data_IF_755019869411
#
_entry.id   IF_755019869411
#
_cell.length_a   1.000
_cell.length_b   1.000
_cell.length_c   1.000
_cell.angle_alpha   90.00
_cell.angle_beta   90.00
_cell.angle_gamma   90.00
#
_symmetry.space_group_name_H-M   'P 1'
#
loop_
_entity.id
_entity.type
_entity.pdbx_description
1 polymer ?
#
# COMPACT_ATOMS: atom_id res chain seq x y z
N UNK A 1 -14.91 0.36 24.88
CA UNK A 1 -14.38 1.65 23.85
C UNK A 1 -13.53 1.03 22.59
N UNK A 2 -13.54 1.80 21.51
CA UNK A 2 -12.98 1.12 20.28
C UNK A 2 -11.67 1.14 20.90
N UNK A 3 -11.31 -0.36 20.18
CA UNK A 3 -9.61 -0.68 20.08
C UNK A 3 -8.84 -0.09 18.94
N UNK A 4 -7.76 0.78 19.36
CA UNK A 4 -7.02 1.41 18.25
C UNK A 4 -6.60 -0.05 16.77
N UNK A 5 -6.06 -0.79 17.59
CA UNK A 5 -5.48 -1.54 16.33
C UNK A 5 -6.86 -2.22 16.02
N UNK A 6 -8.36 -1.93 15.76
CA UNK A 6 -9.35 -2.13 15.03
C UNK A 6 -9.08 -1.04 14.31
N UNK A 7 -9.41 0.34 14.19
CA UNK A 7 -8.79 1.54 13.67
C UNK A 7 -7.67 0.91 12.11
N UNK A 8 -6.65 0.78 12.70
CA UNK A 8 -5.73 -0.05 11.96
C UNK A 8 -6.30 -0.98 10.85
N UNK A 9 -6.94 -2.26 11.63
CA UNK A 9 -7.40 -3.47 10.47
C UNK A 9 -8.57 -2.50 9.67
N UNK A 10 -9.78 -1.73 10.03
CA UNK A 10 -10.39 -1.03 9.38
C UNK A 10 -9.61 0.14 7.85
N UNK A 11 -8.39 0.91 8.47
CA UNK A 11 -7.64 1.46 7.36
C UNK A 11 -6.79 0.54 6.32
N UNK A 12 -6.85 -0.56 6.93
CA UNK A 12 -6.04 -2.01 5.74
C UNK A 12 -7.55 -2.38 4.95
N UNK A 13 -8.41 -2.80 5.34
CA UNK A 13 -9.08 -3.11 4.93
C UNK A 13 -9.62 -2.62 3.47
N UNK A 14 -10.04 -0.87 3.88
CA UNK A 14 -9.77 0.05 2.35
C UNK A 14 -8.91 0.12 1.86
N UNK A 15 -7.90 0.11 2.51
CA UNK A 15 -6.31 0.33 1.53
C UNK A 15 -6.42 -0.83 0.37
N UNK A 16 -6.56 -1.88 0.73
CA UNK A 16 -6.59 -2.87 0.39
C UNK A 16 -7.65 -2.73 -0.81
N UNK A 17 -8.96 -2.82 -1.07
CA UNK A 17 -9.98 -2.40 -2.46
C UNK A 17 -9.28 -0.75 -2.61
N UNK A 18 -8.90 -0.11 -2.51
CA UNK A 18 -8.12 1.28 -3.29
C UNK A 18 -6.94 0.46 -3.83
N UNK A 19 -6.60 -0.59 -3.72
CA UNK A 19 -5.15 -1.11 -4.04
C UNK A 19 -5.50 -1.63 -5.38
N UNK A 20 -6.71 -2.70 -4.90
CA UNK A 20 -7.35 -3.62 -6.41
C UNK A 20 -7.93 -2.49 -7.60
N UNK A 21 -9.19 -1.07 -6.99
CA UNK A 21 -9.00 -0.23 -8.10
C UNK A 21 -8.11 0.21 -8.82
N UNK A 22 -6.75 0.35 -7.98
CA UNK A 22 -5.78 1.06 -8.49
C UNK A 22 -5.50 0.24 -9.38
N UNK A 23 -4.92 -1.01 -9.26
CA UNK A 23 -4.38 -1.88 -10.21
C UNK A 23 -5.24 -2.63 -11.55
N UNK A 24 -6.74 -2.53 -11.18
CA UNK A 24 -7.77 -2.64 -12.06
C UNK A 24 -7.59 -1.44 -13.01
N UNK A 25 -7.03 0.39 -12.57
CA UNK A 25 -7.47 1.34 -13.73
C UNK A 25 -5.87 1.01 -14.75
N UNK A 26 -4.66 0.57 -13.76
CA UNK A 26 -3.32 -0.09 -14.60
C UNK A 26 -3.76 -0.96 -15.33
N UNK A 27 -4.50 -1.81 -15.17
CA UNK A 27 -4.60 -3.18 -16.24
C UNK A 27 -5.67 -2.72 -17.27
N UNK A 28 -6.22 -1.92 -17.20
CA UNK A 28 -7.15 -1.34 -18.34
C UNK A 28 -6.19 -0.46 -19.28
N UNK A 29 -5.55 0.90 -18.56
CA UNK A 29 -4.93 1.15 -19.22
C UNK A 29 -3.36 0.63 -19.93
N UNK A 30 -3.42 -0.76 -19.44
CA UNK A 30 -1.77 -1.59 -20.26
C UNK A 30 -2.46 -1.81 -21.73
N UNK A 31 -3.78 -1.99 -21.77
CA UNK A 31 -4.26 -2.62 -23.11
C UNK A 31 -4.21 -1.42 -24.05
N UNK A 32 -4.65 -0.13 -24.05
CA UNK A 32 -4.00 0.93 -24.54
C UNK A 32 -2.75 1.66 -24.61
N UNK A 33 -1.95 1.76 -23.45
CA UNK A 33 -1.04 2.82 -23.31
C UNK A 33 0.60 1.56 -22.75
N UNK A 34 0.55 0.46 -23.22
CA UNK A 34 1.49 -0.36 -23.03
C UNK A 34 3.02 -0.29 -22.92
N UNK A 35 2.94 0.62 -23.75
CA UNK A 35 4.57 1.20 -23.96
C UNK A 35 5.11 2.71 -23.75
N UNK A 36 3.79 3.22 -23.17
CA UNK A 36 4.08 4.78 -22.55
C UNK A 36 4.94 4.88 -21.05
N UNK A 37 5.84 5.62 -21.23
CA UNK A 37 6.53 5.94 -19.97
C UNK A 37 5.63 6.52 -18.63
N UNK A 38 4.84 6.90 -18.54
CA UNK A 38 4.04 7.15 -17.68
C UNK A 38 3.22 6.02 -17.08
N UNK A 39 2.87 5.23 -17.88
CA UNK A 39 2.20 3.79 -17.82
C UNK A 39 3.12 3.15 -16.90
N UNK A 40 4.74 2.94 -17.21
CA UNK A 40 5.41 2.19 -16.48
C UNK A 40 6.22 2.74 -15.39
N UNK A 41 5.91 4.22 -15.33
CA UNK A 41 6.48 4.63 -14.09
C UNK A 41 5.04 4.31 -12.95
N UNK A 42 4.10 4.44 -13.38
CA UNK A 42 2.40 4.40 -12.63
C UNK A 42 2.80 3.07 -12.48
N UNK A 43 3.45 1.63 -13.09
CA UNK A 43 3.55 0.32 -12.56
C UNK A 43 4.74 0.60 -11.57
N UNK A 44 5.35 0.84 -11.94
CA UNK A 44 7.08 0.99 -10.51
C UNK A 44 6.56 1.27 -9.33
N UNK A 45 5.68 2.52 -9.40
CA UNK A 45 5.13 3.20 -8.40
C UNK A 45 4.34 2.61 -7.66
N UNK A 46 3.22 1.25 -8.13
CA UNK A 46 2.71 0.61 -7.45
C UNK A 46 3.33 -1.04 -7.25
N UNK A 47 4.89 -1.14 -7.15
CA UNK A 47 5.48 -1.86 -7.20
C UNK A 47 6.41 -1.99 -5.41
N UNK A 48 6.89 -0.54 -5.83
CA UNK A 48 6.76 0.50 -4.68
C UNK A 48 6.26 0.39 -3.50
N UNK A 49 4.81 0.48 -3.85
CA UNK A 49 4.18 0.90 -2.24
C UNK A 49 4.32 -0.83 -1.73
N UNK A 50 4.25 -1.74 -1.97
CA UNK A 50 4.36 -3.16 -2.39
C UNK A 50 5.63 -3.44 -1.09
N UNK A 51 7.17 -2.70 -1.85
CA UNK A 51 8.05 -3.23 -1.64
C UNK A 51 8.09 -2.29 -0.43
N UNK A 52 8.02 -1.22 -0.06
CA UNK A 52 7.62 -0.27 1.27
C UNK A 52 7.15 -0.85 2.42
N UNK A 53 6.07 -1.46 2.33
CA UNK A 53 5.53 -2.43 2.98
C UNK A 53 5.92 -3.19 3.87
N UNK A 54 6.29 -4.36 2.98
CA UNK A 54 7.75 -5.45 2.66
C UNK A 54 8.32 -5.25 4.00
N UNK A 55 9.13 -4.32 3.45
CA UNK A 55 10.50 -3.20 3.72
C UNK A 55 10.27 -3.34 5.34
N UNK A 56 9.04 -2.28 5.74
CA UNK A 56 8.96 -1.69 6.95
C UNK A 56 8.46 -3.01 8.30
N UNK A 57 7.71 -4.35 7.49
CA UNK A 57 7.60 -5.14 8.03
C UNK A 57 8.32 -6.26 8.12
N UNK A 58 9.41 -6.35 7.53
CA UNK A 58 10.86 -7.14 7.74
C UNK A 58 11.50 -6.39 9.28
N UNK A 59 11.37 -5.01 9.35
CA UNK A 59 11.89 -4.42 10.52
C UNK A 59 11.43 -4.64 11.91
N UNK A 60 9.74 -4.82 11.58
CA UNK A 60 8.67 -4.98 12.58
C UNK A 60 8.76 -6.46 13.37
N UNK A 61 8.97 -7.20 12.50
CA UNK A 61 8.31 -8.88 12.97
C UNK A 61 10.08 -9.58 12.10
N UNK A 62 10.16 -11.01 12.32
CA UNK A 62 10.99 -11.75 11.56
C UNK A 62 10.10 -12.51 10.69
N UNK A 63 8.86 -12.05 10.11
CA UNK A 63 7.65 -13.02 9.11
C UNK A 63 8.06 -12.87 7.49
N UNK A 64 9.08 -11.52 7.59
CA UNK A 64 9.49 -11.87 5.77
C UNK A 64 10.87 -10.99 5.96
N UNK A 65 12.11 -11.13 4.89
CA UNK A 65 13.05 -10.83 4.76
C UNK A 65 12.71 -9.46 4.22
N UNK A 66 14.30 -8.55 4.40
CA UNK A 66 13.98 -7.17 4.36
C UNK A 66 14.31 -7.32 2.29
N UNK A 67 13.25 -6.73 1.69
CA UNK A 67 13.49 -6.79 0.54
C UNK A 67 14.94 -6.02 -0.29
N UNK A 68 15.48 -6.84 -1.38
CA UNK A 68 17.03 -6.52 -2.01
C UNK A 68 17.06 -4.98 -2.46
N UNK A 69 15.76 -4.55 -2.96
CA UNK A 69 15.75 -3.26 -3.71
C UNK A 69 14.05 -2.64 -3.05
N UNK A 70 14.13 -1.24 -3.18
CA UNK A 70 12.95 -0.64 -3.13
C UNK A 70 12.57 -0.40 -3.77
N UNK A 71 13.09 -0.15 -4.98
CA UNK A 71 12.70 0.51 -6.30
C UNK A 71 12.73 -0.81 -7.65
N UNK A 72 11.62 -1.99 -7.38
CA UNK A 72 11.50 -2.54 -8.25
C UNK A 72 11.20 -2.64 -9.88
N UNK A 73 11.94 -1.49 -10.88
CA UNK A 73 11.61 -0.87 -11.77
C UNK A 73 11.86 -2.20 -12.84
N UNK A 74 10.81 -1.68 -13.62
CA UNK A 74 10.18 -2.51 -14.67
C UNK A 74 9.75 -3.95 -14.12
N UNK A 75 9.20 -4.53 -13.21
CA UNK A 75 8.18 -4.89 -13.12
C UNK A 75 7.26 -5.09 -13.55
N UNK A 76 6.49 -6.79 -14.38
CA UNK A 76 5.49 -6.52 -15.49
C UNK A 76 4.24 -6.25 -14.36
N UNK A 77 3.44 -5.90 -14.92
CA UNK A 77 2.05 -5.45 -14.15
C UNK A 77 1.03 -6.89 -13.43
N UNK A 78 1.39 -8.14 -14.50
CA UNK A 78 0.96 -9.35 -13.25
C UNK A 78 1.88 -9.57 -11.90
N UNK A 79 2.95 -9.31 -12.40
CA UNK A 79 4.03 -9.57 -11.05
C UNK A 79 3.44 -8.58 -10.00
N UNK A 80 3.16 -7.60 -10.51
CA UNK A 80 2.83 -6.12 -9.37
C UNK A 80 1.48 -6.85 -8.53
N UNK A 81 0.71 -7.20 -9.80
CA UNK A 81 -0.46 -7.98 -8.81
C UNK A 81 -0.35 -8.70 -7.57
N UNK A 82 0.36 -10.00 -8.09
CA UNK A 82 0.80 -10.82 -7.29
C UNK A 82 1.73 -10.69 -6.35
N UNK A 83 2.29 -9.61 -6.06
CA UNK A 83 3.14 -8.82 -5.08
C UNK A 83 1.98 -8.08 -4.31
N UNK A 84 1.28 -7.53 -4.59
CA UNK A 84 -0.18 -7.35 -3.52
C UNK A 84 -0.79 -8.29 -2.80
N UNK A 85 -1.32 -9.69 -3.95
CA UNK A 85 -1.76 -10.31 -3.60
C UNK A 85 -1.25 -10.76 -2.11
N UNK A 86 0.15 -11.18 -2.54
CA UNK A 86 1.01 -11.48 -1.08
C UNK A 86 1.37 -10.83 -0.01
N UNK A 87 1.48 -9.70 -0.44
CA UNK A 87 1.41 -8.40 0.46
C UNK A 87 0.60 -8.26 2.08
N UNK A 88 -0.86 -8.27 0.79
CA UNK A 88 -2.12 -8.17 1.52
C UNK A 88 -2.79 -9.16 2.22
N UNK A 89 -1.95 -10.83 2.31
CA UNK A 89 -2.38 -11.47 2.64
C UNK A 89 -1.78 -11.62 4.03
N UNK A 90 -0.17 -11.48 3.95
CA UNK A 90 0.80 -11.49 5.24
C UNK A 90 0.67 -10.31 6.57
N UNK A 91 -0.08 -9.13 5.44
CA UNK A 91 -0.19 -8.34 5.98
C UNK A 91 -1.63 -8.00 7.41
N UNK A 92 -2.63 -8.69 6.40
CA UNK A 92 -4.16 -9.24 6.58
C UNK A 92 -3.54 -9.76 8.31
N UNK A 93 -2.99 -11.06 8.83
CA UNK A 93 -2.51 -12.01 9.18
C UNK A 93 -1.58 -11.16 10.00
N UNK A 94 -1.14 -10.13 10.20
CA UNK A 94 -0.13 -9.86 11.11
C UNK A 94 -0.93 -8.61 11.94
N UNK A 95 -2.16 -7.87 10.85
CA UNK A 95 -3.15 -7.00 11.97
C UNK A 95 -3.97 -7.48 12.38
N UNK A 96 -4.31 -9.19 12.03
CA UNK A 96 -5.39 -9.45 12.68
C UNK A 96 -4.98 -9.41 14.19
N UNK A 97 -3.65 -10.47 14.78
CA UNK A 97 -2.60 -10.76 15.83
C UNK A 97 -2.71 -9.39 16.65
N UNK A 98 -2.79 -8.58 15.86
CA UNK A 98 -2.21 -7.39 16.77
C UNK A 98 -2.92 -6.34 17.72
N UNK A 99 -2.64 -6.69 18.99
CA UNK A 99 -3.30 -6.58 20.28
C UNK A 99 -2.96 -4.94 20.35
N UNK A 100 -3.85 -3.88 21.67
CA UNK A 100 -3.40 -2.19 21.40
C UNK A 100 -2.14 -2.17 22.19
N UNK A 101 -1.87 -3.06 23.01
CA UNK A 101 -0.63 -2.92 23.62
C UNK A 101 0.95 -2.70 22.58
N UNK A 102 0.44 -3.56 21.51
CA UNK A 102 1.24 -3.58 20.48
C UNK A 102 1.99 -2.55 20.05
N UNK A 103 1.23 -1.86 19.91
CA UNK A 103 1.07 -0.22 19.45
C UNK A 103 1.99 0.29 19.75
N UNK A 104 2.24 0.72 20.74
CA UNK A 104 3.67 1.20 21.58
C UNK A 104 4.88 0.50 21.66
N UNK A 105 4.88 -0.71 21.23
CA UNK A 105 6.21 -1.46 21.58
C UNK A 105 6.64 -0.57 20.17
N UNK A 106 8.23 -0.39 21.06
CA UNK A 106 9.51 0.52 19.93
C UNK A 106 9.95 -0.98 19.59
N UNK A 107 10.75 -0.72 17.92
CA UNK A 107 11.78 -1.63 17.56
C UNK A 107 12.95 -0.64 16.87
N UNK A 108 13.90 -1.31 17.30
CA UNK A 108 15.07 -0.70 16.07
C UNK A 108 15.35 -0.78 15.15
N UNK A 109 16.03 -0.01 14.02
CA UNK A 109 15.93 -0.62 12.57
C UNK A 109 17.34 0.33 12.00
N UNK A 110 17.75 -0.15 11.20
CA UNK A 110 18.98 0.26 10.57
C UNK A 110 18.68 0.89 8.69
N UNK A 111 18.40 1.78 8.53
CA UNK A 111 18.13 2.25 7.61
C UNK A 111 19.48 1.88 6.00
N UNK A 112 19.04 1.96 4.84
CA UNK A 112 20.14 1.51 3.51
C UNK A 112 21.59 2.31 3.72
N UNK A 113 21.54 3.29 4.27
CA UNK A 113 22.62 4.09 4.59
C UNK A 113 23.50 3.64 6.25
N UNK A 114 23.15 2.86 6.42
CA UNK A 114 23.92 1.92 7.55
C UNK A 114 23.03 2.83 9.10
N UNK A 115 22.40 4.23 9.02
CA UNK A 115 21.86 4.81 9.99
C UNK A 115 20.74 4.17 10.96
N UNK A 116 21.10 4.32 12.54
CA UNK A 116 20.39 3.41 13.70
C UNK A 116 19.35 4.33 14.16
N UNK A 117 17.81 3.82 14.06
CA UNK A 117 17.09 4.64 14.82
C UNK A 117 16.27 3.55 15.13
N UNK A 118 15.12 4.05 15.97
CA UNK A 118 13.95 3.77 16.86
C UNK A 118 12.50 3.85 16.75
N UNK A 119 11.42 3.72 16.34
CA UNK A 119 10.08 4.19 15.94
C UNK A 119 9.55 2.82 16.63
N UNK A 120 8.10 3.72 16.83
CA UNK A 120 6.78 2.66 17.58
C UNK A 120 6.13 2.45 16.66
N UNK A 121 5.56 0.75 16.43
CA UNK A 121 4.38 0.20 15.72
C UNK A 121 3.50 1.13 14.95
N UNK A 122 2.41 1.90 15.83
CA UNK A 122 1.65 2.98 15.28
C UNK A 122 2.10 3.66 14.83
N UNK A 123 3.14 4.36 14.74
CA UNK A 123 4.15 5.41 13.63
C UNK A 123 4.05 4.94 12.50
N UNK A 124 4.79 3.70 12.30
CA UNK A 124 5.22 3.00 10.80
C UNK A 124 3.39 2.80 10.22
N UNK A 125 2.56 2.45 11.07
CA UNK A 125 1.42 1.81 10.45
C UNK A 125 0.71 2.99 9.42
N UNK A 126 0.52 4.12 10.93
CA UNK A 126 0.01 5.32 10.44
C UNK A 126 1.19 5.91 9.05
N UNK A 127 2.12 5.98 8.71
CA UNK A 127 3.10 6.51 7.82
C UNK A 127 2.89 5.39 6.58
N UNK A 128 2.15 4.21 6.67
CA UNK A 128 2.42 3.15 5.69
C UNK A 128 0.85 3.60 4.48
N UNK A 129 0.01 3.81 5.71
CA UNK A 129 -1.30 4.23 5.07
C UNK A 129 -1.04 5.50 4.28
N UNK A 130 -0.36 6.35 4.51
CA UNK A 130 -0.11 7.65 3.92
C UNK A 130 0.66 7.67 2.70
N UNK A 131 2.03 7.08 2.55
CA UNK A 131 2.61 6.59 1.98
C UNK A 131 1.73 5.87 0.69
N UNK A 132 0.97 5.04 0.68
CA UNK A 132 0.05 4.12 -0.30
C UNK A 132 -0.79 5.37 -0.93
N UNK A 133 -1.41 5.95 0.04
CA UNK A 133 -2.16 7.31 -0.40
C UNK A 133 -1.40 8.69 -0.91
N UNK A 134 -0.15 8.82 -0.86
CA UNK A 134 0.58 9.65 -1.54
C UNK A 134 1.10 9.06 -2.74
N UNK A 135 1.26 7.93 -3.00
CA UNK A 135 1.94 7.16 -4.75
C UNK A 135 0.41 6.90 -5.26
N UNK A 136 -0.29 5.96 -4.75
CA UNK A 136 -1.79 6.08 -5.41
C UNK A 136 -2.36 7.82 -6.00
N UNK A 137 -2.15 8.92 -5.21
CA UNK A 137 -2.03 10.09 -6.08
C UNK A 137 -1.37 10.31 -7.43
N UNK A 138 -0.27 9.59 -7.07
CA UNK A 138 0.84 9.98 -7.96
C UNK A 138 0.41 8.66 -9.29
N UNK A 139 0.05 7.98 -9.06
CA UNK A 139 -0.45 6.77 -10.13
C UNK A 139 -1.67 7.89 -10.80
N UNK A 140 -2.31 7.75 -10.52
CA UNK A 140 -3.85 8.88 -10.45
C UNK A 140 -3.38 10.09 -11.87
N UNK A 141 -2.29 10.30 -11.25
CA UNK A 141 -1.85 11.93 -12.25
C UNK A 141 -1.57 11.28 -13.42
N UNK A 142 -0.86 10.28 -13.04
CA UNK A 142 0.24 9.27 -14.22
C UNK A 142 -0.98 8.67 -15.42
N UNK A 143 -1.82 8.52 -15.32
CA UNK A 143 -2.84 7.75 -16.23
C UNK A 143 -3.74 8.72 -16.50
N UNK A 144 -4.22 9.85 -15.69
CA UNK A 144 -4.60 11.14 -16.46
C UNK A 144 -3.96 11.80 -17.58
N UNK A 145 -2.65 11.77 -17.42
CA UNK A 145 -1.78 12.42 -18.91
C UNK A 145 -1.86 11.53 -19.58
N UNK A 146 -2.02 10.44 -19.61
CA UNK A 146 -2.12 9.23 -20.73
C UNK A 146 -3.43 9.57 -21.15
N UNK A 147 -4.34 10.09 -20.76
CA UNK A 147 -5.70 10.06 -21.34
C UNK A 147 -6.81 8.51 -20.68
N UNK A 148 -6.20 7.91 -19.72
CA UNK A 148 -6.78 6.73 -19.14
C UNK A 148 -7.27 7.13 -17.94
N UNK A 149 -8.58 6.11 -17.30
CA UNK A 149 -9.32 6.92 -16.20
C UNK A 149 -8.39 6.22 -15.24
N UNK A 150 -8.24 7.12 -13.93
CA UNK A 150 -7.68 6.60 -12.39
C UNK A 150 -8.63 6.10 -11.41
N UNK A 151 -8.27 4.95 -10.67
CA UNK A 151 -9.73 4.74 -9.86
C UNK A 151 -9.55 5.93 -8.76
N UNK A 152 -10.81 6.31 -8.37
CA UNK A 152 -11.65 6.56 -7.57
C UNK A 152 -11.34 5.88 -5.69
N UNK A 153 -10.27 6.61 -5.00
CA UNK A 153 -10.03 6.01 -4.18
C UNK A 153 -10.08 6.74 -2.70
N UNK A 154 -10.51 7.60 -2.75
CA UNK A 154 -10.81 8.53 -1.34
C UNK A 154 -11.70 7.55 -0.46
N UNK A 155 -11.16 7.71 1.12
CA UNK A 155 -11.61 7.10 2.20
C UNK A 155 -13.40 7.40 2.36
N UNK A 156 -13.81 8.76 2.33
CA UNK A 156 -15.38 9.28 2.17
C UNK A 156 -16.37 8.20 1.15
N UNK A 157 -15.62 7.80 0.12
CA UNK A 157 -16.16 6.97 -1.23
C UNK A 157 -16.47 5.34 -0.65
N UNK A 158 -15.32 4.84 0.20
CA UNK A 158 -15.68 3.43 -0.06
C UNK A 158 -16.65 3.38 1.65
N UNK A 159 -16.42 4.65 2.97
CA UNK A 159 -17.71 4.32 3.61
C UNK A 159 -18.76 4.92 3.21
N UNK A 160 -19.38 5.53 2.61
CA UNK A 160 -20.83 6.25 1.93
C UNK A 160 -21.40 5.05 1.97
N UNK A 161 -22.81 5.64 2.24
CA UNK A 161 -24.20 4.40 1.97
C UNK A 161 -25.01 5.40 1.69
N UNK A 162 -25.96 5.12 0.48
CA UNK A 162 -27.07 5.63 0.15
C UNK A 162 -27.87 5.34 1.49
N UNK A 163 -28.73 6.58 1.60
CA UNK A 163 -29.75 6.77 2.26
C UNK A 163 -31.32 6.69 1.81
N UNK A 164 -31.21 5.52 1.47
CA UNK A 164 -32.46 5.34 0.95
C UNK A 164 -33.68 6.13 0.89
N UNK A 165 -34.68 6.71 0.71
CA UNK A 165 -36.00 7.58 1.26
C UNK A 165 -36.24 6.80 0.95
N UNK A 166 -37.56 6.50 2.91
CA UNK A 166 -38.56 6.30 3.18
C UNK A 166 -39.80 6.68 2.34
#
# INVERSE_FOLDING_TARGET
MPRFSDEFRRLFSYEQEAHQRTLASLSAAESSHRNHPDLRKAIDLAAHIVTCRMMWLSRMTDLVSLPATLFPEGTPLAEVVEMFERMHAIWSRYLDDLADAELERRFEYTTYTGERYADAVHNVLTQLFSHSSYHRGQIALLLRRIGAEPALTDFVFWTRRRVDGS
#
